data_IF_492559080707
#
_entry.id   IF_492559080707
#
_cell.length_a   1.000
_cell.length_b   1.000
_cell.length_c   1.000
_cell.angle_alpha   90.00
_cell.angle_beta   90.00
_cell.angle_gamma   90.00
#
_symmetry.space_group_name_H-M   'P 1'
#
loop_
_entity.id
_entity.type
_entity.pdbx_description
1 polymer ?
#
# COMPACT_ATOMS: atom_id res chain seq x y z
N UNK A 1 14.72 -6.99 -0.99
CA UNK A 1 15.32 -7.49 0.24
C UNK A 1 15.12 -6.11 1.13
N UNK A 2 15.59 -5.13 0.65
CA UNK A 2 15.78 -4.20 1.11
C UNK A 2 14.66 -3.09 2.02
N UNK A 3 13.51 -3.40 0.88
CA UNK A 3 12.52 -2.53 1.54
C UNK A 3 11.75 -3.13 2.89
N UNK A 4 12.00 -4.82 2.59
CA UNK A 4 11.67 -5.67 3.75
C UNK A 4 12.81 -5.36 4.65
N UNK A 5 14.06 -5.15 4.58
CA UNK A 5 14.61 -4.30 6.39
C UNK A 5 14.36 -3.29 6.65
N UNK A 6 13.80 -2.61 5.85
CA UNK A 6 13.58 -0.87 6.26
C UNK A 6 11.74 -0.89 6.86
N UNK A 7 11.03 -1.65 6.36
CA UNK A 7 9.74 -1.99 7.16
C UNK A 7 9.83 -2.94 8.17
N UNK A 8 11.05 -3.07 8.47
CA UNK A 8 11.27 -4.71 9.68
C UNK A 8 10.90 -5.88 9.40
N UNK A 9 10.58 -6.29 8.13
CA UNK A 9 9.76 -7.21 7.88
C UNK A 9 10.33 -8.76 7.74
N UNK A 10 12.00 -8.44 7.90
CA UNK A 10 12.71 -8.94 7.58
C UNK A 10 13.70 -8.42 8.55
N UNK A 11 15.02 -9.15 9.08
CA UNK A 11 15.90 -8.38 10.31
C UNK A 11 16.95 -8.32 9.45
N UNK A 12 17.48 -6.90 9.40
CA UNK A 12 18.74 -6.33 8.69
C UNK A 12 20.23 -7.09 9.37
N UNK A 13 21.01 -7.15 8.39
CA UNK A 13 21.87 -7.90 9.21
C UNK A 13 22.80 -6.64 9.85
N UNK A 14 22.97 -5.72 9.39
CA UNK A 14 23.94 -4.81 10.17
C UNK A 14 23.59 -3.63 9.49
N UNK A 15 24.07 -2.14 9.89
CA UNK A 15 23.54 -0.76 9.61
C UNK A 15 22.57 -0.36 10.70
N UNK A 16 21.97 0.66 10.55
CA UNK A 16 21.18 1.05 11.29
C UNK A 16 19.95 1.68 10.26
N UNK A 17 18.46 2.14 10.64
CA UNK A 17 17.65 2.45 10.24
C UNK A 17 16.90 3.49 10.74
N UNK A 18 16.59 4.93 10.50
CA UNK A 18 15.71 5.81 11.39
C UNK A 18 14.77 6.21 10.22
N UNK A 19 13.64 6.18 11.51
CA UNK A 19 12.27 6.90 10.64
C UNK A 19 11.60 8.05 12.09
N UNK A 20 12.45 9.32 11.19
CA UNK A 20 11.34 10.59 12.31
C UNK A 20 12.70 10.83 13.41
N UNK A 21 13.97 9.83 13.46
CA UNK A 21 14.95 10.24 14.07
C UNK A 21 14.95 8.84 15.47
N UNK A 22 14.08 8.16 14.99
CA UNK A 22 14.08 7.19 15.70
C UNK A 22 14.52 5.79 15.18
N UNK A 23 16.24 4.96 15.69
CA UNK A 23 16.06 4.08 15.21
C UNK A 23 15.29 2.70 15.43
N UNK A 24 15.39 2.12 14.14
CA UNK A 24 14.05 1.20 14.05
C UNK A 24 14.65 -0.36 14.41
N UNK A 25 15.90 -0.41 15.13
CA UNK A 25 16.69 -1.83 15.08
C UNK A 25 16.62 -1.84 16.85
N UNK A 26 16.27 -0.81 17.80
CA UNK A 26 15.70 -0.94 19.32
C UNK A 26 14.69 -1.05 19.62
N UNK A 27 13.59 -0.88 18.43
CA UNK A 27 12.20 -1.10 19.07
C UNK A 27 12.06 -2.46 19.50
N UNK A 28 11.31 -2.27 20.04
CA UNK A 28 10.95 -3.63 20.77
C UNK A 28 9.70 -4.04 19.42
N UNK A 29 9.22 -5.27 19.88
CA UNK A 29 7.72 -5.76 18.52
C UNK A 29 6.80 -5.13 19.58
N UNK A 30 6.46 -4.87 20.37
CA UNK A 30 4.95 -3.87 20.79
C UNK A 30 5.56 -2.41 19.64
N UNK A 31 5.78 -1.73 20.06
CA UNK A 31 6.56 -0.35 19.34
C UNK A 31 6.67 -0.27 17.68
N UNK A 32 7.22 -2.13 16.70
CA UNK A 32 7.19 -1.98 15.78
C UNK A 32 5.80 -2.33 15.51
N UNK A 33 5.05 -2.80 15.87
CA UNK A 33 3.67 -3.19 15.46
C UNK A 33 2.48 -1.55 15.50
N UNK A 34 3.19 -1.01 16.54
CA UNK A 34 2.73 0.38 16.60
C UNK A 34 3.08 1.23 15.25
N UNK A 35 4.79 1.04 15.17
CA UNK A 35 4.86 2.31 14.18
C UNK A 35 4.48 1.62 13.03
N UNK A 36 4.22 0.65 12.44
CA UNK A 36 3.75 -0.28 11.49
C UNK A 36 2.25 0.20 10.79
N UNK A 37 1.24 0.25 12.30
CA UNK A 37 0.33 0.36 11.70
C UNK A 37 -0.41 1.68 11.86
N UNK A 38 0.57 2.44 12.39
CA UNK A 38 0.37 4.02 12.08
C UNK A 38 0.83 4.73 11.58
N UNK A 39 2.25 4.45 10.75
CA UNK A 39 3.10 5.34 10.19
C UNK A 39 3.39 5.04 8.90
N UNK A 40 3.37 3.21 8.56
CA UNK A 40 3.11 2.41 7.11
C UNK A 40 2.35 1.92 6.34
N UNK A 41 2.51 2.53 4.85
CA UNK A 41 1.04 1.65 4.13
C UNK A 41 2.39 0.73 3.50
N UNK A 42 1.91 -0.74 3.12
CA UNK A 42 2.49 -1.60 2.45
C UNK A 42 1.79 -1.80 1.11
N UNK A 43 2.16 -2.04 -0.31
CA UNK A 43 1.48 -2.29 -1.17
C UNK A 43 2.66 -3.64 -2.13
N UNK A 44 2.42 -4.61 -2.30
CA UNK A 44 3.03 -5.85 -2.07
C UNK A 44 2.51 -6.44 -4.07
N UNK A 45 3.49 -6.86 -4.59
CA UNK A 45 3.92 -7.12 -5.55
C UNK A 45 2.72 -8.27 -6.17
N UNK A 46 2.69 -9.16 -5.26
CA UNK A 46 1.39 -10.27 -5.12
C UNK A 46 -0.21 -10.03 -4.95
N UNK A 47 -0.34 -8.47 -4.65
CA UNK A 47 -1.47 -7.81 -4.37
C UNK A 47 -2.15 -8.05 -2.50
N UNK A 48 -2.12 -9.19 -2.06
CA UNK A 48 -1.76 -10.13 -0.86
C UNK A 48 -3.66 -9.69 -0.52
N UNK A 49 -4.29 -9.35 -0.93
CA UNK A 49 -5.84 -9.18 -0.70
C UNK A 49 -6.18 -10.73 0.15
N UNK A 50 -6.88 -10.58 0.80
CA UNK A 50 -7.56 -11.28 1.77
C UNK A 50 -8.75 -11.97 0.32
N UNK A 51 -8.90 -13.29 0.09
CA UNK A 51 -9.83 -13.95 -0.69
C UNK A 51 -10.74 -14.11 -0.08
N UNK A 52 -11.38 -14.64 0.78
CA UNK A 52 -12.45 -14.62 1.55
C UNK A 52 -13.02 -13.22 2.37
N UNK A 53 -12.83 -11.60 1.36
CA UNK A 53 -13.34 -10.69 1.87
C UNK A 53 -13.87 -9.91 0.51
N UNK A 54 -14.69 -8.98 0.65
CA UNK A 54 -14.96 -8.25 -0.64
C UNK A 54 -13.81 -7.11 -1.05
N UNK A 55 -14.09 -6.05 -1.58
CA UNK A 55 -13.41 -5.24 -1.78
C UNK A 55 -13.49 -4.11 -0.59
N UNK A 56 -14.70 -3.65 -0.52
CA UNK A 56 -14.59 -3.03 1.05
C UNK A 56 -13.84 -3.23 1.96
N UNK A 57 -14.56 -4.57 2.27
CA UNK A 57 -14.10 -5.60 3.38
C UNK A 57 -12.58 -5.50 3.60
N UNK A 58 -12.00 -5.84 2.55
CA UNK A 58 -10.28 -6.15 2.57
C UNK A 58 -9.84 -4.38 2.40
N UNK A 59 -10.75 -3.09 2.09
CA UNK A 59 -10.10 -1.77 2.57
C UNK A 59 -10.34 -1.32 4.08
N UNK A 60 -11.34 -1.88 4.44
CA UNK A 60 -11.50 -1.86 5.70
C UNK A 60 -10.53 -2.23 6.71
N UNK A 61 -10.51 -3.53 6.57
CA UNK A 61 -9.50 -4.40 7.49
C UNK A 61 -8.58 -4.01 8.02
N UNK A 62 -7.40 -3.04 7.60
CA UNK A 62 -6.43 -2.50 8.43
C UNK A 62 -7.16 -1.17 9.75
N UNK A 63 -8.50 -0.91 9.10
CA UNK A 63 -8.73 0.18 10.02
C UNK A 63 -9.51 -0.33 11.16
N UNK A 64 -9.92 -1.75 10.92
CA UNK A 64 -10.51 -2.55 11.73
C UNK A 64 -9.64 -2.93 13.26
N UNK A 65 -8.27 -3.41 12.64
CA UNK A 65 -7.09 -3.87 13.17
C UNK A 65 -6.36 -2.43 14.30
N UNK A 66 -6.64 -0.84 13.54
CA UNK A 66 -6.48 -0.26 14.23
C UNK A 66 -7.73 0.08 15.26
N UNK A 67 -8.38 -0.34 15.84
CA UNK A 67 -9.21 -0.72 16.59
C UNK A 67 -11.12 0.62 16.33
N UNK A 68 -10.39 0.78 15.31
CA UNK A 68 -12.10 1.63 14.41
C UNK A 68 -13.29 0.94 14.07
N UNK A 69 -14.51 1.46 15.00
CA UNK A 69 -15.48 0.95 14.58
C UNK A 69 -15.32 0.49 13.33
N UNK A 70 -16.51 -0.72 12.82
CA UNK A 70 -16.89 -1.52 11.33
C UNK A 70 -17.35 -0.22 11.11
N UNK A 71 -18.59 0.43 11.38
CA UNK A 71 -19.23 1.12 10.80
C UNK A 71 -18.42 2.10 10.33
N UNK A 72 -17.39 2.92 10.63
CA UNK A 72 -16.99 3.79 10.44
C UNK A 72 -15.46 3.65 9.52
N UNK A 73 -15.02 2.41 9.46
CA UNK A 73 -14.09 1.71 8.40
C UNK A 73 -14.83 1.24 7.54
N UNK A 74 -16.04 1.12 6.92
CA UNK A 74 -16.86 0.91 6.42
C UNK A 74 -16.89 1.95 5.10
N UNK A 75 -17.40 3.52 6.12
CA UNK A 75 -17.41 4.57 5.32
C UNK A 75 -16.36 4.76 4.28
N UNK A 76 -14.91 4.83 5.74
CA UNK A 76 -13.54 5.33 4.93
C UNK A 76 -13.18 4.47 3.79
N UNK A 77 -13.94 3.13 3.77
CA UNK A 77 -13.16 2.21 2.73
C UNK A 77 -14.29 2.07 1.66
N UNK A 78 -15.13 2.86 2.11
CA UNK A 78 -16.20 3.30 0.66
C UNK A 78 -15.61 4.61 -0.17
N UNK A 79 -14.96 5.65 0.43
CA UNK A 79 -14.60 6.50 0.18
C UNK A 79 -12.99 6.04 -0.56
N UNK A 80 -12.52 4.85 -0.30
CA UNK A 80 -11.16 4.71 -0.61
C UNK A 80 -11.43 4.12 -2.47
N UNK A 81 -12.53 2.91 -2.47
CA UNK A 81 -13.36 2.63 -3.43
C UNK A 81 -13.40 3.51 -5.03
N UNK A 82 -13.98 4.69 -4.20
CA UNK A 82 -14.24 5.56 -5.10
C UNK A 82 -12.82 6.40 -5.85
N UNK A 83 -11.94 7.09 -4.74
CA UNK A 83 -10.51 7.42 -5.16
C UNK A 83 -9.96 6.90 -5.78
N UNK A 84 -9.93 5.62 -5.67
CA UNK A 84 -9.32 4.37 -6.95
C UNK A 84 -9.93 3.80 -8.06
N UNK A 85 -11.24 4.14 -8.29
CA UNK A 85 -12.55 4.20 -9.73
C UNK A 85 -12.79 2.98 -9.29
N UNK A 86 -13.28 2.14 -8.59
CA UNK A 86 -13.82 0.58 -8.16
C UNK A 86 -15.33 0.83 -8.04
N UNK A 87 -15.88 2.05 -8.08
CA UNK A 87 -17.20 1.90 -8.07
C UNK A 87 -18.01 1.17 -8.53
N UNK A 88 -19.16 0.82 -7.39
CA UNK A 88 -20.06 -0.65 -8.05
C UNK A 88 -19.10 -1.64 -7.77
N UNK A 89 -17.95 -2.05 -7.53
CA UNK A 89 -17.61 -2.88 -6.99
C UNK A 89 -17.10 -3.29 -5.98
N UNK A 90 -17.81 -2.45 -5.32
CA UNK A 90 -17.77 -2.85 -3.07
C UNK A 90 -17.55 -4.03 -2.84
N UNK A 91 -18.90 -5.26 -3.29
CA UNK A 91 -19.00 -6.11 -3.04
C UNK A 91 -18.42 -7.59 -4.07
N UNK A 92 -17.26 -7.21 -4.34
CA UNK A 92 -16.95 -8.02 -5.17
C UNK A 92 -16.00 -8.75 -4.71
N UNK A 93 -15.54 -10.12 -4.37
CA UNK A 93 -14.42 -10.55 -4.12
C UNK A 93 -13.43 -10.75 -5.31
N UNK A 94 -11.90 -10.66 -4.53
CA UNK A 94 -10.43 -10.80 -5.18
C UNK A 94 -10.61 -11.65 -6.55
N UNK A 95 -11.14 -12.70 -6.39
CA UNK A 95 -11.54 -13.61 -7.09
C UNK A 95 -12.21 -13.36 -8.68
N UNK A 96 -12.96 -11.97 -8.69
CA UNK A 96 -13.90 -11.58 -9.61
C UNK A 96 -13.50 -10.40 -10.22
N UNK A 97 -12.46 -9.75 -9.86
CA UNK A 97 -11.71 -8.39 -10.07
C UNK A 97 -10.18 -9.20 -11.19
N UNK A 98 -10.14 -8.00 -12.35
CA UNK A 98 -8.81 -8.14 -13.35
C UNK A 98 -7.57 -7.94 -12.20
N UNK A 99 -6.30 -8.26 -12.52
CA UNK A 99 -5.05 -7.80 -11.90
C UNK A 99 -5.43 -6.78 -11.76
N UNK A 100 -5.54 -5.18 -12.69
CA UNK A 100 -5.47 -4.05 -12.29
C UNK A 100 -6.37 -3.92 -11.55
N UNK A 101 -7.72 -4.02 -11.40
CA UNK A 101 -8.62 -3.92 -9.72
C UNK A 101 -7.90 -4.40 -8.66
N UNK A 102 -7.35 -5.49 -8.68
CA UNK A 102 -6.76 -6.30 -7.49
C UNK A 102 -6.11 -5.12 -6.90
N UNK A 103 -4.96 -4.63 -7.68
CA UNK A 103 -3.98 -3.84 -7.58
C UNK A 103 -4.70 -2.15 -6.68
N UNK A 104 -5.50 -1.58 -7.57
CA UNK A 104 -6.55 -0.72 -6.86
C UNK A 104 -6.68 -0.90 -5.42
N UNK A 105 -7.32 -2.05 -5.54
CA UNK A 105 -7.58 -2.83 -4.08
C UNK A 105 -6.49 -2.29 -2.79
N UNK A 106 -5.45 -3.00 -3.54
CA UNK A 106 -4.45 -3.20 -2.61
C UNK A 106 -3.82 -1.63 -2.24
N UNK A 107 -4.09 -0.69 -3.25
CA UNK A 107 -3.48 0.86 -3.59
C UNK A 107 -4.75 1.36 -2.22
N UNK A 108 -5.87 1.32 -2.12
CA UNK A 108 -6.40 2.05 -1.41
C UNK A 108 -6.54 1.40 -0.17
N UNK A 109 -6.28 -0.08 -0.03
CA UNK A 109 -6.08 -0.83 1.24
C UNK A 109 -5.33 0.45 2.31
N UNK A 110 -3.92 -0.23 2.05
CA UNK A 110 -2.78 0.76 1.99
C UNK A 110 -3.00 2.74 2.46
N UNK A 111 -3.41 2.94 1.49
CA UNK A 111 -4.13 4.03 2.05
C UNK A 111 -4.79 4.77 2.70
N UNK A 112 -5.87 3.95 3.14
CA UNK A 112 -7.13 3.73 4.25
C UNK A 112 -6.53 4.23 5.39
N UNK A 113 -5.55 3.89 6.22
CA UNK A 113 -4.51 3.76 7.09
C UNK A 113 -4.20 5.34 7.39
N UNK A 114 -3.82 6.02 6.54
CA UNK A 114 -3.17 7.49 6.20
C UNK A 114 -2.03 7.56 6.95
N UNK A 115 -0.98 6.35 6.04
CA UNK A 115 0.07 6.50 6.45
C UNK A 115 1.30 8.13 5.63
N UNK A 116 1.91 7.63 7.05
CA UNK A 116 3.19 8.92 6.65
C UNK A 116 4.46 8.50 5.33
N UNK A 117 4.42 7.45 5.66
CA UNK A 117 5.63 6.33 4.84
C UNK A 117 4.65 5.29 4.25
N UNK A 118 4.96 5.62 2.67
CA UNK A 118 4.03 4.47 1.92
C UNK A 118 4.56 3.69 1.09
N UNK A 119 5.13 2.52 1.28
CA UNK A 119 6.38 1.24 0.59
C UNK A 119 5.13 0.87 -0.38
N UNK A 120 5.96 0.78 -1.77
CA UNK A 120 5.69 0.07 -2.67
C UNK A 120 6.71 -1.02 -3.64
N UNK A 121 6.35 -2.24 -3.30
CA UNK A 121 7.15 -3.50 -3.74
C UNK A 121 7.07 -3.90 -5.08
N UNK A 122 7.48 -3.61 -6.52
CA UNK A 122 7.23 -3.93 -7.15
C UNK A 122 5.95 -3.57 -7.82
N UNK A 123 4.63 -2.90 -7.44
CA UNK A 123 3.45 -2.64 -7.20
C UNK A 123 2.92 -3.33 -9.07
N UNK A 124 3.62 -2.83 -10.30
CA UNK A 124 3.31 -2.92 -11.40
C UNK A 124 3.51 -4.41 -11.99
N UNK A 125 4.54 -5.04 -11.55
CA UNK A 125 5.26 -5.99 -11.92
C UNK A 125 4.42 -7.40 -12.71
N UNK A 126 3.48 -7.30 -11.63
CA UNK A 126 2.40 -8.71 -12.18
C UNK A 126 0.94 -8.51 -13.12
N UNK A 127 1.24 -6.74 -13.61
CA UNK A 127 0.42 -6.50 -14.32
C UNK A 127 0.59 -6.58 -16.17
N UNK A 128 0.11 -6.68 -16.91
CA UNK A 128 0.15 -6.82 -18.08
C UNK A 128 0.57 -5.33 -19.01
N UNK A 129 1.08 -5.06 -20.17
CA UNK A 129 1.88 -3.82 -20.30
C UNK A 129 1.09 -2.78 -20.61
N UNK A 130 -0.26 -2.85 -20.93
CA UNK A 130 -1.48 -1.69 -20.84
C UNK A 130 -1.73 -1.33 -19.66
N UNK A 131 -2.29 -2.18 -18.94
CA UNK A 131 -2.57 -1.70 -17.44
C UNK A 131 -1.92 -1.53 -16.39
N UNK A 132 -0.47 -2.13 -16.91
CA UNK A 132 0.98 -1.12 -16.28
C UNK A 132 1.16 0.27 -16.57
N UNK A 133 0.55 0.51 -18.16
CA UNK A 133 0.84 2.17 -18.53
C UNK A 133 -0.03 3.14 -17.92
N UNK A 134 -1.78 2.53 -17.55
CA UNK A 134 -2.56 3.14 -17.37
C UNK A 134 -2.32 3.12 -15.72
N UNK A 135 -2.26 2.16 -14.69
CA UNK A 135 -1.66 2.40 -13.29
C UNK A 135 -0.32 3.09 -13.39
N UNK A 136 0.01 3.45 -13.88
CA UNK A 136 1.25 4.42 -13.80
C UNK A 136 0.73 5.51 -13.70
N UNK A 137 0.01 5.77 -14.60
CA UNK A 137 -0.70 7.36 -15.03
C UNK A 137 -1.23 7.46 -13.40
N UNK A 138 -2.29 6.47 -13.43
CA UNK A 138 -3.02 6.31 -12.18
C UNK A 138 -2.39 7.23 -10.95
N UNK A 139 -1.46 6.04 -10.70
CA UNK A 139 -0.83 6.58 -10.06
C UNK A 139 -0.06 7.84 -9.51
N UNK A 140 0.64 8.19 -10.74
CA UNK A 140 0.97 9.69 -11.03
C UNK A 140 -0.32 10.91 -10.25
N UNK A 141 -1.35 10.47 -10.50
CA UNK A 141 -2.79 11.59 -10.25
C UNK A 141 -2.68 11.38 -8.78
N UNK A 142 -2.59 10.39 -8.34
CA UNK A 142 -2.78 9.89 -6.93
C UNK A 142 -1.29 10.37 -6.05
N UNK A 143 -0.03 10.68 -6.86
CA UNK A 143 0.73 11.34 -5.95
C UNK A 143 0.72 12.55 -5.82
N UNK A 144 -0.11 13.26 -6.94
CA UNK A 144 -0.10 14.59 -6.72
C UNK A 144 -0.80 15.35 -5.73
N UNK A 145 -2.17 14.31 -5.45
CA UNK A 145 -2.99 14.95 -4.26
C UNK A 145 -2.67 14.42 -2.88
N UNK A 146 -1.75 13.56 -2.92
CA UNK A 146 -1.55 12.19 -1.22
C UNK A 146 -0.68 13.08 -0.98
N UNK A 147 0.59 13.63 -1.76
CA UNK A 147 1.86 14.65 -0.82
C UNK A 147 2.46 13.43 0.17
N UNK A 148 2.82 12.25 -0.15
CA UNK A 148 3.41 11.36 1.11
C UNK A 148 4.55 11.03 0.20
N UNK A 149 5.60 10.95 1.36
CA UNK A 149 6.71 10.23 1.26
C UNK A 149 6.42 9.28 0.50
N UNK A 150 6.50 8.33 -0.45
CA UNK A 150 6.49 7.27 -1.23
C UNK A 150 8.38 6.40 -1.37
N UNK A 151 8.59 5.37 -0.99
CA UNK A 151 9.51 4.72 -1.57
C UNK A 151 9.14 3.18 -2.38
N UNK A 152 10.01 3.53 -3.63
CA UNK A 152 8.89 2.52 -4.48
C UNK A 152 10.56 1.88 -4.93
N UNK A 153 10.38 0.40 -5.22
CA UNK A 153 10.94 -0.54 -5.69
C UNK A 153 10.22 -0.82 -7.05
N UNK A 154 11.30 -0.95 -7.85
CA UNK A 154 11.30 -1.29 -9.42
C UNK A 154 12.33 -2.29 -9.86
N UNK A 155 12.65 -3.11 -10.98
CA UNK A 155 13.48 -3.56 -11.38
C UNK A 155 13.10 -2.70 -13.06
N UNK A 156 11.88 -2.18 -13.39
CA UNK A 156 11.80 -1.39 -14.64
C UNK A 156 12.36 -0.37 -14.59
N UNK A 157 13.23 0.37 -15.28
CA UNK A 157 14.46 1.66 -15.52
C UNK A 157 13.36 2.53 -15.75
N UNK A 158 12.39 2.40 -16.62
CA UNK A 158 11.87 3.64 -17.59
C UNK A 158 10.33 3.62 -16.17
N UNK A 159 9.85 2.58 -15.59
CA UNK A 159 9.01 2.89 -14.18
C UNK A 159 9.64 3.79 -13.53
N UNK A 160 10.96 3.84 -13.08
CA UNK A 160 11.57 4.45 -11.97
C UNK A 160 11.80 6.26 -12.33
N UNK A 161 11.99 6.32 -13.62
CA UNK A 161 12.14 7.52 -14.18
C UNK A 161 11.04 8.19 -14.28
N UNK A 162 9.83 7.67 -14.25
CA UNK A 162 8.59 8.01 -14.75
C UNK A 162 8.12 8.48 -13.63
N UNK A 163 8.08 7.22 -12.22
CA UNK A 163 7.55 8.07 -11.08
C UNK A 163 8.21 8.25 -10.00
N UNK A 164 9.65 8.53 -10.14
CA UNK A 164 10.40 8.70 -8.90
C UNK A 164 11.11 10.43 -8.92
N UNK A 165 11.06 11.21 -7.62
CA UNK A 165 11.70 12.54 -7.89
C UNK A 165 13.11 12.37 -7.82
N UNK A 166 13.53 11.06 -6.99
CA UNK A 166 14.91 11.02 -7.21
C UNK A 166 15.07 9.17 -7.03
N UNK A 167 15.92 8.89 -8.01
CA UNK A 167 16.48 7.44 -8.21
C UNK A 167 17.65 7.02 -7.36
#
# INVERSE_FOLDING_TARGET
TLLRCISRLTDATGGKIFIEGQDLLQLNNKELIELRRNKMGMVFQSFALLPHKTVVENIAFPLQIKGIKTEDSISKAMDMVKLVGLDGRENYFPRELSGGQQQRVGIARSLAVEPDIWFLDEPFSALDPLIRKEMQDEFLRLQEKLQKTIMFITHDFDEALKLADRI
#
